data_IF_009672556504
#
_entry.id   IF_009672556504
#
_cell.length_a   1.000
_cell.length_b   1.000
_cell.length_c   1.000
_cell.angle_alpha   90.00
_cell.angle_beta   90.00
_cell.angle_gamma   90.00
#
_symmetry.space_group_name_H-M   'P 1'
#
loop_
_entity.id
_entity.type
_entity.pdbx_description
1 polymer ?
#
# COMPACT_ATOMS: atom_id res chain seq x y z
N UNK A 1 20.31 -8.84 -27.73
CA UNK A 1 19.43 -8.31 -27.36
C UNK A 1 19.99 -7.67 -25.48
N UNK A 2 19.64 -6.17 -25.53
CA UNK A 2 20.28 -5.95 -23.96
C UNK A 2 18.71 -5.80 -23.25
N UNK A 3 18.63 -6.27 -22.18
CA UNK A 3 17.70 -6.88 -21.65
C UNK A 3 16.90 -5.36 -21.12
N UNK A 4 15.82 -5.14 -20.76
CA UNK A 4 15.33 -3.87 -20.50
C UNK A 4 15.44 -3.54 -18.69
N UNK A 5 15.32 -2.51 -18.64
CA UNK A 5 15.52 -2.03 -17.22
C UNK A 5 14.81 -0.78 -16.45
N UNK A 6 14.68 -0.76 -15.43
CA UNK A 6 13.93 0.26 -14.96
C UNK A 6 14.65 0.51 -13.58
N UNK A 7 14.80 1.96 -13.35
CA UNK A 7 15.17 2.57 -12.27
C UNK A 7 14.23 2.86 -11.67
N UNK A 8 13.98 3.04 -10.36
CA UNK A 8 13.29 3.29 -9.04
C UNK A 8 14.43 4.42 -8.52
N UNK A 9 14.22 5.37 -8.60
CA UNK A 9 15.12 6.01 -7.50
C UNK A 9 14.88 6.32 -5.71
N UNK A 10 15.85 6.36 -5.27
CA UNK A 10 16.17 6.72 -3.70
C UNK A 10 16.04 7.94 -3.61
N UNK A 11 15.35 8.24 -2.42
CA UNK A 11 15.56 9.83 -1.98
C UNK A 11 16.68 9.42 -1.17
N UNK A 12 17.51 10.96 -1.22
CA UNK A 12 18.97 11.09 -1.01
C UNK A 12 18.94 10.82 0.57
N UNK A 13 19.93 10.01 1.12
CA UNK A 13 20.37 9.15 1.96
C UNK A 13 19.71 8.31 2.44
N UNK A 14 19.21 7.55 1.31
CA UNK A 14 18.49 5.81 1.73
C UNK A 14 19.36 5.19 0.65
N UNK A 15 20.71 5.41 0.02
CA UNK A 15 21.29 4.36 -0.15
C UNK A 15 21.35 4.63 -1.90
N UNK A 16 21.55 3.31 -2.90
CA UNK A 16 21.56 3.79 -3.98
C UNK A 16 20.51 3.41 -4.95
N UNK A 17 20.49 3.48 -6.21
CA UNK A 17 18.91 3.28 -6.60
C UNK A 17 18.79 1.87 -7.29
N UNK A 18 17.60 1.72 -7.00
CA UNK A 18 17.52 0.34 -7.40
C UNK A 18 16.75 0.54 -8.77
N UNK A 19 17.86 -1.21 -8.99
CA UNK A 19 18.30 -0.91 -10.75
C UNK A 19 17.13 -2.23 -10.88
N UNK A 20 16.06 -2.53 -11.87
CA UNK A 20 14.88 -3.60 -11.88
C UNK A 20 15.11 -4.14 -13.69
N UNK A 21 16.04 -5.25 -13.29
CA UNK A 21 15.94 -6.11 -14.84
C UNK A 21 14.47 -6.88 -15.11
N UNK A 22 14.49 -6.43 -16.21
CA UNK A 22 13.21 -7.02 -17.16
C UNK A 22 12.07 -6.58 -16.76
N UNK A 23 11.97 -5.44 -15.99
CA UNK A 23 10.79 -4.09 -16.09
C UNK A 23 10.67 -2.97 -17.33
N UNK A 24 9.24 -2.92 -17.69
CA UNK A 24 9.49 -1.65 -18.29
C UNK A 24 8.70 -0.61 -17.90
N UNK A 25 8.08 -0.81 -16.88
CA UNK A 25 7.31 0.28 -15.86
C UNK A 25 7.35 0.25 -14.34
N UNK A 26 7.41 1.10 -13.64
CA UNK A 26 7.16 1.88 -12.23
C UNK A 26 6.84 0.45 -11.82
N UNK A 27 5.28 0.33 -12.04
CA UNK A 27 4.44 -1.05 -11.58
C UNK A 27 4.93 -2.49 -11.33
N UNK A 28 5.94 -2.97 -12.59
CA UNK A 28 6.75 -3.41 -13.31
C UNK A 28 7.81 -3.73 -12.21
N UNK A 29 8.61 -2.85 -12.17
CA UNK A 29 9.64 -2.74 -11.21
C UNK A 29 9.63 -3.07 -9.32
N UNK A 30 8.30 -2.26 -9.61
CA UNK A 30 7.73 -2.19 -7.90
C UNK A 30 7.71 -3.60 -7.23
N UNK A 31 7.08 -4.46 -8.19
CA UNK A 31 6.74 -5.89 -8.07
C UNK A 31 7.97 -6.76 -8.12
N UNK A 32 8.66 -6.90 -8.80
CA UNK A 32 9.82 -7.32 -8.55
C UNK A 32 10.90 -6.87 -7.93
N UNK A 33 11.07 -5.69 -7.27
CA UNK A 33 12.21 -5.55 -6.14
C UNK A 33 10.51 -5.00 -4.82
N UNK A 34 9.68 -5.85 -4.88
CA UNK A 34 8.93 -5.01 -3.34
C UNK A 34 9.63 -5.05 -2.08
N UNK A 35 10.64 -6.31 -1.93
CA UNK A 35 11.22 -6.87 -0.86
C UNK A 35 11.98 -5.24 0.10
N UNK A 36 12.25 -4.47 -1.51
CA UNK A 36 13.55 -3.14 -1.29
C UNK A 36 13.21 -2.61 -1.81
N UNK A 37 11.83 -1.40 -1.37
CA UNK A 37 11.34 -0.45 -1.94
C UNK A 37 11.34 0.75 -0.84
N UNK A 38 12.58 0.46 0.50
CA UNK A 38 13.16 1.67 1.99
C UNK A 38 13.26 3.10 1.39
N UNK A 39 12.57 4.22 1.15
CA UNK A 39 13.58 5.50 0.67
C UNK A 39 12.79 5.62 -1.03
N UNK A 40 12.55 4.52 -1.12
CA UNK A 40 12.10 4.97 -2.68
C UNK A 40 11.15 6.30 -3.25
N UNK A 41 11.66 6.61 -4.58
CA UNK A 41 10.31 7.72 -4.84
C UNK A 41 9.86 7.35 -5.80
N UNK A 42 8.44 6.73 -5.31
CA UNK A 42 7.65 6.44 -5.67
C UNK A 42 6.05 7.58 -6.37
N UNK A 43 6.93 8.76 -6.07
CA UNK A 43 5.31 10.10 -6.40
C UNK A 43 5.28 9.97 -7.66
N UNK A 44 3.57 9.99 -7.59
CA UNK A 44 3.00 10.04 -9.06
C UNK A 44 3.44 8.64 -9.63
N UNK A 45 3.29 7.50 -8.34
CA UNK A 45 3.58 5.98 -10.02
C UNK A 45 1.97 5.83 -9.96
N UNK A 46 2.06 4.92 -10.72
CA UNK A 46 0.77 3.91 -11.04
C UNK A 46 1.28 2.80 -10.52
N UNK A 47 0.57 2.27 -9.43
CA UNK A 47 0.55 1.05 -8.53
C UNK A 47 -0.71 0.13 -8.83
N UNK A 48 -2.06 0.85 -9.29
CA UNK A 48 -2.95 0.39 -9.67
C UNK A 48 -2.67 -1.24 -9.67
N UNK A 49 -3.39 -2.64 -8.75
CA UNK A 49 -3.20 -3.88 -9.09
C UNK A 49 -1.43 -4.20 -8.85
N UNK A 50 -0.91 -3.71 -8.46
CA UNK A 50 0.45 -4.12 -7.99
C UNK A 50 0.51 -4.69 -6.66
N UNK A 51 0.80 -5.85 -6.43
CA UNK A 51 0.74 -6.61 -5.56
C UNK A 51 2.14 -6.69 -4.83
N UNK A 52 1.68 -6.03 -3.65
CA UNK A 52 3.03 -5.36 -2.75
C UNK A 52 2.96 -5.98 -1.19
N UNK A 53 2.17 -7.16 -1.03
CA UNK A 53 2.54 -7.89 0.37
C UNK A 53 3.64 -8.38 0.33
N UNK A 54 4.59 -7.90 1.60
CA UNK A 54 6.16 -8.20 1.65
C UNK A 54 6.68 -7.19 1.62
N UNK A 55 6.41 -6.13 0.90
CA UNK A 55 7.03 -5.02 0.40
C UNK A 55 7.61 -4.31 2.12
N UNK A 56 8.68 -3.67 1.81
CA UNK A 56 8.94 -2.48 2.37
C UNK A 56 9.15 -1.37 2.08
N UNK A 57 8.64 -0.50 2.59
CA UNK A 57 8.03 1.22 1.91
C UNK A 57 8.64 2.05 3.08
N UNK A 58 9.13 1.63 4.02
CA UNK A 58 9.44 2.60 5.09
C UNK A 58 10.17 3.62 4.10
N UNK A 59 10.03 4.89 4.83
CA UNK A 59 10.21 6.70 4.33
C UNK A 59 10.38 6.19 2.75
N UNK A 60 8.89 5.44 1.82
CA UNK A 60 9.02 5.20 0.18
C UNK A 60 8.28 6.76 0.40
N UNK A 61 8.33 7.59 -0.81
CA UNK A 61 7.89 8.90 -1.05
C UNK A 61 6.53 8.14 -2.01
N UNK A 62 5.13 8.77 -1.80
CA UNK A 62 4.26 7.67 -2.59
C UNK A 62 3.25 9.03 -2.55
N UNK A 63 3.35 10.38 -2.57
CA UNK A 63 2.58 10.94 -2.98
C UNK A 63 2.35 11.81 -4.25
N UNK A 64 0.73 11.66 -4.13
CA UNK A 64 0.46 11.81 -5.99
C UNK A 64 0.03 10.32 -6.73
N UNK A 65 0.97 8.87 -6.29
CA UNK A 65 1.03 8.13 -6.77
C UNK A 65 -0.91 7.88 -6.92
N UNK A 66 -1.17 6.55 -7.83
CA UNK A 66 -2.33 6.49 -8.09
C UNK A 66 -2.94 5.11 -8.07
N UNK A 67 -3.98 4.71 -7.25
CA UNK A 67 -4.38 3.51 -7.32
C UNK A 67 -5.64 3.38 -7.57
N UNK A 68 -5.76 2.65 -8.53
CA UNK A 68 -7.48 2.45 -9.12
C UNK A 68 -8.16 4.13 -9.67
N UNK A 69 -7.43 4.32 -9.71
CA UNK A 69 -7.69 6.14 -10.12
C UNK A 69 -7.99 7.49 -9.15
N UNK A 70 -7.77 6.59 -7.74
CA UNK A 70 -7.47 7.45 -6.83
C UNK A 70 -6.32 7.75 -6.37
N UNK A 71 -6.04 9.47 -6.22
CA UNK A 71 -4.52 9.71 -5.83
C UNK A 71 -4.07 9.39 -4.78
N UNK A 72 -3.30 8.71 -4.05
CA UNK A 72 -2.87 9.17 -2.54
C UNK A 72 -1.95 10.01 -2.02
N UNK A 73 -1.93 10.43 -0.96
CA UNK A 73 -1.11 11.65 -0.22
C UNK A 73 0.09 11.14 0.00
N UNK A 74 0.02 10.15 1.25
CA UNK A 74 1.23 9.23 1.78
C UNK A 74 0.47 7.60 2.29
N UNK A 75 1.90 6.71 2.53
CA UNK A 75 1.47 5.74 3.50
C UNK A 75 1.06 6.37 4.71
N UNK A 76 -0.19 5.41 5.48
CA UNK A 76 -0.37 5.81 7.14
C UNK A 76 0.75 4.75 8.08
N UNK A 77 0.11 3.59 7.69
CA UNK A 77 0.65 2.22 7.95
C UNK A 77 0.61 1.25 7.38
N UNK A 78 1.43 -0.15 7.95
CA UNK A 78 1.16 -0.92 6.79
C UNK A 78 1.15 -1.99 8.39
N UNK A 79 0.33 -3.30 8.26
CA UNK A 79 0.38 -4.28 9.08
C UNK A 79 0.11 -5.92 8.24
N UNK A 80 0.66 -6.54 9.26
CA UNK A 80 1.34 -8.59 8.74
C UNK A 80 0.19 -8.77 9.27
N UNK A 81 -0.22 -9.72 8.81
CA UNK A 81 -1.04 -11.01 9.19
C UNK A 81 -0.24 -12.05 9.37
N UNK A 82 -0.59 -13.45 9.72
CA UNK A 82 0.74 -14.37 10.04
C UNK A 82 0.51 -14.99 8.88
N UNK A 83 -0.33 -15.14 8.08
CA UNK A 83 -0.07 -15.83 6.45
C UNK A 83 0.81 -15.21 5.48
N UNK A 84 1.44 -14.06 5.88
CA UNK A 84 2.36 -13.57 5.64
C UNK A 84 1.63 -12.10 4.32
N UNK A 85 0.22 -12.30 4.52
CA UNK A 85 0.21 -11.08 3.88
C UNK A 85 0.25 -9.64 4.67
N UNK A 86 0.76 -8.60 3.40
CA UNK A 86 0.90 -7.17 4.32
C UNK A 86 -0.73 -6.13 3.71
N UNK A 87 -1.22 -5.65 4.46
CA UNK A 87 -2.23 -4.76 4.51
C UNK A 87 -1.62 -2.99 4.75
N UNK A 88 -1.31 -2.29 3.17
CA UNK A 88 -0.85 -1.05 3.45
C UNK A 88 -1.96 0.24 3.51
N UNK A 89 -2.06 1.06 4.36
CA UNK A 89 -3.78 1.86 4.74
C UNK A 89 -2.57 3.12 4.29
N UNK A 90 -3.51 4.05 3.19
CA UNK A 90 -2.96 5.05 2.42
C UNK A 90 -4.42 6.29 2.84
N UNK A 91 -4.08 7.27 2.66
CA UNK A 91 -4.40 8.29 3.17
C UNK A 91 -4.44 8.84 1.44
N UNK A 92 -6.02 9.33 1.20
CA UNK A 92 -6.50 9.91 -0.08
C UNK A 92 -6.37 11.43 -0.16
N UNK A 93 -6.05 12.04 -1.63
CA UNK A 93 -6.04 13.23 -1.68
C UNK A 93 -7.36 14.01 -1.54
N UNK A 94 -8.33 13.49 -1.68
CA UNK A 94 -10.04 13.55 -1.98
C UNK A 94 -10.35 13.48 -0.22
N UNK A 95 -9.31 13.12 0.24
CA UNK A 95 -10.27 12.71 1.70
C UNK A 95 -10.02 11.17 1.90
N UNK A 96 -10.17 10.60 3.21
CA UNK A 96 -10.49 9.02 3.41
C UNK A 96 -9.03 8.10 4.09
N UNK A 97 -9.09 7.18 3.88
CA UNK A 97 -8.06 5.83 3.96
C UNK A 97 -8.93 5.15 3.40
N UNK A 98 -8.04 4.10 2.26
CA UNK A 98 -8.09 3.17 1.57
C UNK A 98 -7.09 2.31 2.39
N UNK A 99 -7.37 0.74 2.10
CA UNK A 99 -6.40 -0.23 2.43
C UNK A 99 -5.92 -1.04 0.88
N UNK A 100 -5.07 -1.20 0.64
CA UNK A 100 -4.25 -1.78 0.01
C UNK A 100 -3.93 -3.58 0.83
N UNK A 101 -4.82 -4.80 0.09
CA UNK A 101 -4.82 -5.78 0.68
C UNK A 101 -4.08 -6.82 -0.44
N UNK A 102 -3.74 -7.33 -0.78
CA UNK A 102 -3.13 -7.88 -2.32
C UNK A 102 -3.18 -6.86 -3.21
N UNK A 103 -4.16 -7.29 -4.13
CA UNK A 103 -4.27 -6.41 -5.32
C UNK A 103 -5.79 -6.10 -5.18
N UNK A 104 -6.44 -5.82 -4.20
CA UNK A 104 -7.38 -5.41 -3.48
C UNK A 104 -7.37 -4.25 -3.31
N UNK A 105 -8.58 -3.35 -3.05
CA UNK A 105 -7.86 -1.90 -2.43
C UNK A 105 -9.93 -1.73 -2.19
N UNK A 106 -9.78 -1.22 -0.71
CA UNK A 106 -11.08 -1.39 -0.19
C UNK A 106 -11.17 -0.03 1.28
N UNK A 107 -12.30 0.56 1.17
CA UNK A 107 -12.40 1.45 2.44
C UNK A 107 -12.03 0.26 3.85
N UNK A 108 -12.28 1.03 4.56
CA UNK A 108 -12.19 0.22 6.07
C UNK A 108 -14.13 -0.41 6.11
N UNK A 109 -14.59 -0.09 5.88
CA UNK A 109 -16.17 -0.96 6.38
C UNK A 109 -16.15 -1.70 5.03
N UNK A 110 -15.51 -1.25 3.86
CA UNK A 110 -15.68 -2.36 2.63
C UNK A 110 -14.68 -3.79 3.01
N UNK A 111 -13.46 -3.50 3.89
CA UNK A 111 -12.27 -4.37 4.09
C UNK A 111 -13.42 -5.54 5.79
N UNK A 112 -13.91 -4.69 6.17
CA UNK A 112 -15.10 -5.21 7.06
C UNK A 112 -15.91 -6.33 6.54
N UNK A 113 -16.23 -5.51 5.74
CA UNK A 113 -17.44 -6.35 4.94
C UNK A 113 -17.36 -7.69 4.23
N UNK A 114 -16.03 -7.41 3.55
CA UNK A 114 -15.49 -8.85 2.92
C UNK A 114 -15.17 -9.86 4.15
N UNK A 115 -14.52 -9.41 5.03
CA UNK A 115 -14.11 -10.32 6.10
C UNK A 115 -15.51 -11.10 6.59
N UNK A 116 -16.42 -10.45 6.95
CA UNK A 116 -17.77 -11.21 7.41
C UNK A 116 -18.43 -12.28 6.44
N UNK A 117 -17.97 -12.01 5.07
CA UNK A 117 -18.47 -12.62 4.21
C UNK A 117 -17.92 -13.70 3.01
N UNK A 118 -16.25 -13.67 3.39
CA UNK A 118 -15.70 -14.33 2.91
C UNK A 118 -14.93 -15.87 4.00
N UNK A 119 -14.89 -14.67 4.90
CA UNK A 119 -14.18 -16.31 6.24
C UNK A 119 -14.78 -15.74 7.19
N UNK A 120 -16.10 -16.02 7.36
CA UNK A 120 -16.55 -15.86 9.02
C UNK A 120 -16.15 -16.44 9.99
N UNK A 121 -16.10 -16.17 11.59
CA UNK A 121 -16.38 -17.09 12.35
C UNK A 121 -14.53 -17.98 12.14
N UNK A 122 -13.71 -17.23 11.81
CA UNK A 122 -12.32 -17.86 11.80
C UNK A 122 -11.68 -17.41 12.15
N UNK A 123 -10.11 -17.72 12.19
CA UNK A 123 -9.14 -16.89 13.54
C UNK A 123 -8.39 -16.50 12.03
N UNK A 124 -8.61 -16.57 11.20
CA UNK A 124 -7.95 -15.36 10.32
C UNK A 124 -8.94 -14.03 10.60
N UNK A 125 -9.96 -14.25 10.18
CA UNK A 125 -11.15 -13.06 9.80
C UNK A 125 -10.55 -12.39 11.82
N UNK A 126 -10.67 -12.66 12.96
CA UNK A 126 -10.33 -12.44 14.09
C UNK A 126 -8.95 -11.65 13.83
N UNK A 127 -7.87 -12.42 13.42
CA UNK A 127 -6.91 -11.34 12.80
C UNK A 127 -7.31 -10.02 12.78
N UNK A 128 -7.47 -10.29 11.22
CA UNK A 128 -7.62 -9.26 9.80
C UNK A 128 -8.52 -7.98 10.89
N UNK A 129 -9.45 -8.28 11.40
CA UNK A 129 -10.06 -7.39 12.24
C UNK A 129 -9.68 -6.77 13.39
N UNK A 130 -8.21 -7.05 13.73
CA UNK A 130 -7.83 -6.62 15.11
C UNK A 130 -6.63 -5.55 14.13
N UNK A 131 -6.20 -6.63 13.50
CA UNK A 131 -5.54 -5.39 12.34
C UNK A 131 -6.34 -4.01 11.56
N UNK A 132 -7.81 -4.39 11.48
CA UNK A 132 -8.18 -2.92 10.93
C UNK A 132 -8.57 -2.11 11.94
N UNK A 133 -8.47 -2.41 13.36
CA UNK A 133 -8.81 -1.66 14.46
C UNK A 133 -7.03 -1.15 14.63
N UNK A 134 -6.56 -1.19 14.53
CA UNK A 134 -4.34 -1.06 14.30
C UNK A 134 -5.06 0.30 13.29
N UNK A 135 -5.27 -0.19 12.25
CA UNK A 135 -5.12 0.80 11.23
C UNK A 135 -5.84 2.10 11.28
N UNK A 136 -7.77 1.74 12.14
CA UNK A 136 -7.90 2.79 12.36
C UNK A 136 -7.77 3.94 13.30
N UNK A 137 -6.59 3.26 14.18
CA UNK A 137 -6.57 3.74 15.60
C UNK A 137 -5.12 4.55 14.83
N UNK A 138 -4.61 4.35 13.98
CA UNK A 138 -3.59 4.51 13.82
C UNK A 138 -3.80 6.09 12.88
N UNK A 139 -4.56 6.10 12.00
CA UNK A 139 -5.41 7.11 11.24
C UNK A 139 -5.96 8.18 11.98
N UNK A 140 -6.58 7.85 12.93
CA UNK A 140 -6.89 8.86 14.37
C UNK A 140 -5.85 9.24 14.84
N UNK A 141 -5.03 8.88 15.14
CA UNK A 141 -3.69 9.82 16.26
C UNK A 141 -2.65 10.46 14.96
N UNK A 142 -3.03 10.35 13.69
CA UNK A 142 -2.68 11.22 12.56
C UNK A 142 -3.65 12.26 12.14
N UNK A 143 -4.58 12.30 12.53
CA UNK A 143 -5.65 13.19 12.04
C UNK A 143 -6.07 13.17 10.95
N UNK A 144 -6.19 11.33 10.20
CA UNK A 144 -6.85 11.41 9.16
C UNK A 144 -7.86 10.94 9.41
N UNK A 145 -9.62 11.04 8.74
CA UNK A 145 -10.78 10.58 9.05
C UNK A 145 -10.77 9.17 8.15
N UNK A 146 -11.24 8.10 8.44
CA UNK A 146 -11.91 6.91 7.91
C UNK A 146 -12.14 7.64 6.59
N UNK A 147 -13.43 8.12 6.18
CA UNK A 147 -14.08 8.41 4.93
C UNK A 147 -13.99 9.82 4.63
N UNK A 148 -14.20 9.67 3.30
CA UNK A 148 -14.27 11.23 2.81
C UNK A 148 -15.59 11.73 4.09
N UNK A 149 -15.69 13.19 4.55
CA UNK A 149 -17.19 13.48 4.59
C UNK A 149 -18.08 14.21 3.59
N UNK A 150 -19.24 13.78 3.27
CA UNK A 150 -19.76 13.99 2.57
C UNK A 150 -20.67 15.13 3.25
N UNK A 151 -20.35 16.53 2.48
CA UNK A 151 -21.10 17.73 2.91
C UNK A 151 -22.67 17.57 2.62
#
# INVERSE_FOLDING_TARGET
MSEQTFTIKRRPGWGQDIVVAGASTVREAVVKSRANLSGADLSRAYLSGAYLSGAYLSRADLSGAMVYGEKITRLLTSANRMDGHTFFAFALEAGGVKIMAGCRWFTVAEFRAHVAAEYPDTDKAAETLDLLAFIEARAKSLGVALETETA
#
